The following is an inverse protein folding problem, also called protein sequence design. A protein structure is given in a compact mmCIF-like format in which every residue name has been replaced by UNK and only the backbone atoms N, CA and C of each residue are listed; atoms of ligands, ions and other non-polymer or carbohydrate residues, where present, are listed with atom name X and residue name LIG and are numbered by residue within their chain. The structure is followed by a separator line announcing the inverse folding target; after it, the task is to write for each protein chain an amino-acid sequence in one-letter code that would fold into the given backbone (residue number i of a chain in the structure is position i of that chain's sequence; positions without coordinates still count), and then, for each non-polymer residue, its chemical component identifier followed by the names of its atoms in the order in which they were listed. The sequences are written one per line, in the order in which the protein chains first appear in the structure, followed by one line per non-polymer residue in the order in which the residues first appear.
data_IF_115327551828
#
_entry.id   IF_115327551828
#
_cell.length_a   1.000
_cell.length_b   1.000
_cell.length_c   1.000
_cell.angle_alpha   90.00
_cell.angle_beta   90.00
_cell.angle_gamma   90.00
#
_symmetry.space_group_name_H-M   'P 1'
#
loop_
_entity.id
_entity.type
_entity.pdbx_description
1 polymer ?
#
# COMPACT_ATOMS: atom_id res chain seq x y z
N UNK A 1 3.91 21.82 -7.67
CA UNK A 1 3.83 21.94 -8.65
C UNK A 1 4.59 21.08 -9.82
N UNK A 2 4.55 19.77 -9.21
CA UNK A 2 5.19 18.57 -10.25
C UNK A 2 4.60 17.73 -10.98
N UNK A 3 3.48 17.46 -11.16
CA UNK A 3 2.53 16.46 -11.92
C UNK A 3 2.35 17.42 -13.29
N UNK A 4 3.13 18.32 -13.97
CA UNK A 4 2.51 18.65 -15.04
C UNK A 4 3.28 17.97 -16.27
N UNK A 5 4.23 17.38 -16.06
CA UNK A 5 4.73 16.63 -17.34
C UNK A 5 5.11 15.31 -17.46
N UNK A 6 4.26 14.50 -16.92
CA UNK A 6 3.88 13.44 -16.96
C UNK A 6 2.74 12.69 -18.03
N UNK A 7 2.71 11.97 -18.93
CA UNK A 7 1.56 11.35 -19.84
C UNK A 7 2.17 10.13 -19.84
N UNK A 8 1.09 9.31 -20.66
CA UNK A 8 0.86 7.73 -21.03
C UNK A 8 2.18 7.79 -22.36
N UNK A 9 2.35 7.52 -21.90
CA UNK A 9 4.05 7.36 -23.67
C UNK A 9 4.15 6.04 -23.61
N UNK A 10 4.02 5.28 -25.10
CA UNK A 10 3.97 3.60 -25.75
C UNK A 10 3.75 2.45 -24.35
N UNK A 11 2.63 2.77 -23.81
CA UNK A 11 1.95 2.19 -23.00
C UNK A 11 2.32 2.23 -21.51
N UNK A 12 2.94 3.12 -21.34
CA UNK A 12 3.07 3.46 -19.68
C UNK A 12 3.58 4.48 -19.35
N UNK A 13 3.34 5.08 -18.42
CA UNK A 13 3.03 6.91 -18.30
C UNK A 13 4.43 7.01 -17.55
N UNK A 14 4.74 8.26 -18.34
CA UNK A 14 6.59 8.61 -18.35
C UNK A 14 6.82 10.15 -18.16
N UNK A 15 7.96 10.66 -18.53
CA UNK A 15 8.08 11.87 -18.32
C UNK A 15 8.40 12.01 -19.82
N UNK A 16 7.95 13.36 -20.79
CA UNK A 16 8.78 13.84 -21.84
C UNK A 16 9.83 13.39 -22.09
N UNK A 17 10.88 13.27 -21.19
CA UNK A 17 12.11 12.89 -21.45
C UNK A 17 12.64 12.05 -21.70
N UNK A 18 12.07 10.64 -21.49
CA UNK A 18 11.53 9.78 -21.48
C UNK A 18 11.32 8.90 -22.52
N UNK A 19 9.75 9.23 -22.63
CA UNK A 19 9.61 9.28 -24.63
C UNK A 19 10.29 9.78 -25.53
N UNK A 20 10.77 10.99 -25.14
CA UNK A 20 12.00 11.34 -26.51
C UNK A 20 12.70 10.82 -26.33
N UNK A 21 13.75 10.19 -25.29
CA UNK A 21 14.50 9.05 -25.29
C UNK A 21 14.55 7.80 -26.37
N UNK A 22 13.25 7.30 -25.53
CA UNK A 22 12.82 6.00 -26.18
C UNK A 22 12.91 6.16 -27.47
N UNK A 23 11.61 7.20 -28.21
CA UNK A 23 11.53 7.34 -29.58
C UNK A 23 13.19 7.25 -30.06
N UNK A 24 14.06 8.12 -29.76
CA UNK A 24 15.28 8.27 -30.87
C UNK A 24 15.92 6.79 -30.68
N UNK A 25 15.98 6.40 -29.50
CA UNK A 25 16.86 5.01 -29.77
C UNK A 25 15.88 4.30 -30.34
N UNK A 26 14.89 4.05 -30.77
CA UNK A 26 14.15 3.08 -31.36
C UNK A 26 14.20 3.56 -32.81
N UNK A 27 14.42 4.71 -33.17
CA UNK A 27 14.86 5.52 -34.59
C UNK A 27 16.26 5.20 -35.40
N UNK A 28 16.44 5.19 -34.57
CA UNK A 28 18.63 5.13 -34.43
C UNK A 28 19.06 3.69 -34.52
N UNK A 29 18.32 2.51 -34.23
CA UNK A 29 18.82 1.25 -33.61
C UNK A 29 19.68 1.51 -33.04
N UNK A 30 19.78 2.13 -31.71
CA UNK A 30 21.18 2.35 -31.10
C UNK A 30 21.44 1.47 -30.12
N UNK A 31 23.10 0.75 -30.30
CA UNK A 31 23.29 -0.22 -29.44
C UNK A 31 23.90 0.51 -28.33
N UNK A 32 23.64 0.91 -27.23
CA UNK A 32 24.45 1.55 -25.90
C UNK A 32 24.85 0.46 -25.43
N UNK A 33 26.14 0.71 -24.72
CA UNK A 33 26.91 -0.11 -23.85
C UNK A 33 27.22 0.45 -22.32
N UNK A 34 26.70 -0.51 -21.19
CA UNK A 34 26.99 -0.04 -20.28
C UNK A 34 28.39 0.24 -19.51
N UNK A 35 29.09 1.33 -19.28
CA UNK A 35 30.50 0.80 -18.50
C UNK A 35 30.47 0.70 -16.96
N UNK A 36 29.55 0.28 -16.58
CA UNK A 36 29.46 -0.66 -14.94
C UNK A 36 28.86 -1.44 -15.19
N UNK A 37 28.62 -2.40 -14.29
CA UNK A 37 27.90 -3.87 -14.21
C UNK A 37 26.74 -4.09 -14.66
N UNK A 38 26.02 -2.60 -15.18
CA UNK A 38 24.26 -3.10 -16.43
C UNK A 38 23.39 -3.13 -15.22
N UNK A 39 23.67 -2.15 -13.77
CA UNK A 39 23.02 -2.04 -12.94
C UNK A 39 22.97 -0.47 -11.98
N UNK A 40 23.00 0.50 -13.48
CA UNK A 40 23.13 1.91 -12.55
C UNK A 40 21.63 2.00 -12.61
N UNK A 41 21.54 3.19 -11.21
CA UNK A 41 20.36 3.44 -10.66
C UNK A 41 20.14 4.52 -11.73
N UNK A 42 19.12 4.41 -12.18
CA UNK A 42 18.18 5.49 -13.53
C UNK A 42 16.51 6.16 -12.58
N UNK A 43 16.94 6.80 -12.27
CA UNK A 43 16.20 8.03 -12.03
C UNK A 43 16.12 9.23 -12.55
N UNK A 44 15.50 10.19 -12.01
CA UNK A 44 15.58 11.50 -12.69
C UNK A 44 16.70 12.15 -12.93
N UNK A 45 17.24 12.82 -11.97
CA UNK A 45 18.70 13.43 -12.06
C UNK A 45 19.27 12.56 -12.56
N UNK A 46 19.84 11.40 -12.58
CA UNK A 46 20.65 10.49 -12.87
C UNK A 46 20.35 9.63 -14.42
N UNK A 47 18.86 9.94 -14.65
CA UNK A 47 18.66 9.02 -16.07
C UNK A 47 19.72 9.61 -17.10
N UNK A 48 20.55 10.24 -16.99
CA UNK A 48 21.59 10.91 -18.52
C UNK A 48 23.06 10.15 -18.10
N UNK A 49 23.37 9.55 -16.91
CA UNK A 49 24.28 8.75 -17.03
C UNK A 49 24.51 7.57 -17.42
N UNK A 50 23.82 6.93 -17.59
CA UNK A 50 24.14 5.79 -18.39
C UNK A 50 22.66 5.41 -19.62
N UNK A 51 22.78 5.48 -20.76
CA UNK A 51 21.92 5.19 -21.56
C UNK A 51 21.40 3.81 -21.90
N UNK A 52 22.57 2.97 -21.60
CA UNK A 52 21.98 1.56 -21.71
C UNK A 52 21.08 1.12 -20.48
N UNK A 53 20.96 1.46 -19.57
CA UNK A 53 20.52 1.46 -18.23
C UNK A 53 19.61 1.63 -18.08
N UNK A 54 19.15 3.14 -18.69
CA UNK A 54 17.88 3.89 -19.08
C UNK A 54 16.98 3.04 -20.07
N UNK A 55 17.32 2.52 -21.52
CA UNK A 55 16.54 2.01 -22.44
C UNK A 55 16.40 0.69 -21.73
N UNK A 56 17.31 -0.56 -21.08
CA UNK A 56 16.53 -1.24 -20.30
C UNK A 56 15.77 -1.39 -19.53
N UNK A 57 15.84 0.34 -18.77
CA UNK A 57 14.41 0.61 -17.78
C UNK A 57 13.01 0.88 -18.60
N UNK A 58 12.91 1.37 -19.66
CA UNK A 58 12.46 1.87 -20.27
C UNK A 58 11.68 0.79 -21.15
N UNK A 59 12.12 -0.60 -21.34
CA UNK A 59 11.60 -2.09 -21.73
C UNK A 59 10.60 -2.66 -20.86
N UNK A 60 11.71 -2.60 -19.82
CA UNK A 60 11.25 -3.13 -18.16
C UNK A 60 9.93 -2.90 -18.00
N UNK A 61 9.62 -1.09 -17.89
CA UNK A 61 8.56 -0.87 -17.55
C UNK A 61 7.16 -0.98 -18.95
N UNK A 62 7.62 -1.81 -19.63
CA UNK A 62 6.53 -2.08 -20.81
C UNK A 62 6.39 -1.13 -21.74
N UNK A 63 7.55 -0.14 -21.90
CA UNK A 63 7.39 0.67 -23.15
C UNK A 63 7.78 0.27 -24.78
N UNK A 64 6.34 0.01 -25.69
CA UNK A 64 6.37 -0.91 -26.64
C UNK A 64 7.00 -0.26 -27.66
N UNK A 65 8.20 -1.02 -28.33
CA UNK A 65 8.66 -0.57 -29.48
C UNK A 65 7.95 -0.23 -30.67
N UNK A 66 6.35 -1.01 -30.60
CA UNK A 66 5.06 -1.21 -31.68
C UNK A 66 4.25 0.13 -31.71
N UNK A 67 4.71 0.60 -30.50
CA UNK A 67 3.86 2.19 -30.33
C UNK A 67 4.22 3.26 -30.52
N UNK A 68 5.51 3.18 -31.28
CA UNK A 68 6.85 4.14 -31.49
C UNK A 68 6.31 4.16 -32.68
N UNK A 69 5.31 4.97 -33.25
CA UNK A 69 5.15 5.42 -34.67
C UNK A 69 5.66 7.08 -34.98
N UNK A 70 6.57 6.30 -36.54
CA UNK A 70 7.42 7.25 -37.00
C UNK A 70 6.41 8.20 -37.94
N UNK A 71 6.26 9.43 -37.40
CA UNK A 71 5.42 10.85 -38.22
C UNK A 71 4.30 11.16 -36.96
N UNK A 72 3.76 12.19 -37.25
CA UNK A 72 2.63 12.73 -37.15
C UNK A 72 1.19 11.60 -37.07
N UNK A 73 0.62 11.71 -35.80
CA UNK A 73 -0.90 11.15 -35.95
C UNK A 73 -1.50 11.73 -36.50
N UNK A 74 -2.23 11.02 -37.39
CA UNK A 74 -3.38 11.75 -37.90
C UNK A 74 -4.25 12.27 -36.86
N UNK A 75 -4.73 13.37 -37.98
CA UNK A 75 -6.44 14.31 -36.68
C UNK A 75 -7.54 13.13 -36.46
N UNK A 76 -7.75 12.28 -37.31
CA UNK A 76 -8.35 11.08 -37.17
C UNK A 76 -8.25 10.04 -35.76
N UNK A 77 -7.06 9.60 -36.60
CA UNK A 77 -6.58 8.59 -35.19
C UNK A 77 -6.74 9.15 -33.65
N UNK A 78 -5.81 10.46 -33.71
CA UNK A 78 -6.29 11.35 -32.61
C UNK A 78 -7.54 11.44 -31.74
N UNK A 79 -8.32 11.85 -32.41
CA UNK A 79 -10.26 11.95 -32.04
C UNK A 79 -10.26 10.57 -31.71
N UNK A 80 -9.59 9.55 -32.36
CA UNK A 80 -10.60 8.10 -32.08
C UNK A 80 -10.52 7.35 -30.67
N UNK A 81 -8.37 8.11 -30.45
CA UNK A 81 -8.11 7.63 -28.93
C UNK A 81 -9.02 8.57 -27.90
N UNK A 82 -9.16 9.82 -27.92
CA UNK A 82 -10.28 10.75 -27.55
C UNK A 82 -11.08 9.98 -27.25
N UNK A 83 -11.99 9.93 -28.02
CA UNK A 83 -13.05 9.57 -27.82
C UNK A 83 -13.27 7.88 -27.27
N UNK A 84 -12.37 7.27 -27.24
CA UNK A 84 -12.25 5.53 -26.45
C UNK A 84 -11.72 5.89 -25.08
N UNK A 85 -10.66 6.99 -25.01
CA UNK A 85 -10.85 7.39 -23.35
C UNK A 85 -11.68 7.62 -22.77
N UNK A 86 -12.82 8.90 -23.53
CA UNK A 86 -13.93 9.27 -22.92
C UNK A 86 -14.83 8.40 -22.52
N UNK A 87 -15.01 7.39 -23.47
CA UNK A 87 -15.97 6.12 -23.31
C UNK A 87 -15.48 4.80 -22.25
N UNK A 88 -14.17 5.08 -22.02
CA UNK A 88 -13.73 4.47 -20.45
C UNK A 88 -13.88 5.23 -19.39
N UNK A 89 -13.86 6.60 -19.42
CA UNK A 89 -14.33 7.50 -18.22
C UNK A 89 -16.06 7.29 -17.56
N UNK A 90 -16.39 7.62 -19.03
CA UNK A 90 -17.53 6.93 -18.49
C UNK A 90 -18.61 5.93 -18.28
N UNK A 91 -17.92 5.35 -18.53
CA UNK A 91 -18.60 3.73 -18.06
C UNK A 91 -17.26 3.60 -16.63
N UNK A 92 -16.15 3.74 -16.26
CA UNK A 92 -16.13 3.75 -14.55
C UNK A 92 -16.65 5.17 -13.87
N UNK A 93 -17.45 6.06 -14.33
CA UNK A 93 -18.53 6.88 -13.86
C UNK A 93 -19.99 6.34 -13.74
N UNK A 94 -20.31 5.48 -14.45
CA UNK A 94 -21.55 4.51 -14.21
C UNK A 94 -21.38 3.48 -13.59
N UNK A 95 -19.94 2.75 -13.41
CA UNK A 95 -19.94 1.92 -12.48
C UNK A 95 -19.95 2.37 -11.35
N UNK A 96 -19.20 3.69 -11.25
CA UNK A 96 -19.03 4.13 -9.70
C UNK A 96 -20.93 4.17 -9.11
N UNK A 97 -21.50 4.88 -9.89
CA UNK A 97 -23.08 5.02 -9.84
C UNK A 97 -23.52 4.08 -9.47
N UNK A 98 -23.48 2.96 -10.14
CA UNK A 98 -24.51 1.83 -9.77
C UNK A 98 -23.72 1.13 -8.49
N UNK A 99 -22.73 1.11 -8.03
CA UNK A 99 -22.20 0.80 -6.68
C UNK A 99 -22.63 1.76 -5.62
N UNK A 100 -22.90 2.95 -5.83
CA UNK A 100 -23.32 4.13 -4.53
C UNK A 100 -24.92 3.87 -4.49
N UNK A 101 -25.43 3.04 -6.22
CA UNK A 101 -26.88 3.15 -5.59
C UNK A 101 -26.92 1.66 -5.06
N UNK A 102 -26.69 0.67 -5.37
CA UNK A 102 -26.40 -0.59 -4.48
C UNK A 102 -26.12 -0.40 -3.25
N UNK A 103 -25.48 0.73 -3.02
CA UNK A 103 -25.04 0.82 -1.23
C UNK A 103 -26.39 1.61 -0.63
N UNK A 104 -26.58 2.26 -1.10
CA UNK A 104 -27.90 3.40 -1.15
C UNK A 104 -29.29 2.43 -0.87
N UNK A 105 -29.39 1.64 -1.75
CA UNK A 105 -30.71 0.18 -1.77
C UNK A 105 -30.61 -0.47 -0.62
N UNK A 106 -29.38 -0.96 -0.10
CA UNK A 106 -29.20 -1.85 0.96
C UNK A 106 -29.07 -0.69 2.32
N UNK A 107 -28.58 0.17 2.35
CA UNK A 107 -28.59 1.19 3.89
C UNK A 107 -30.44 1.19 3.59
N UNK A 108 -31.42 1.48 2.60
CA UNK A 108 -32.54 1.64 2.90
C UNK A 108 -33.05 0.32 3.44
N UNK A 109 -32.81 -0.69 2.85
CA UNK A 109 -33.16 -2.16 3.47
C UNK A 109 -32.92 -2.42 4.50
N UNK A 110 -32.08 -2.20 5.19
CA UNK A 110 -31.35 -2.23 6.38
C UNK A 110 -32.46 -1.21 7.55
N UNK A 111 -32.62 -0.20 7.39
CA UNK A 111 -33.30 0.82 8.14
C UNK A 111 -34.49 0.74 8.08
N UNK A 112 -35.04 -0.43 7.00
CA UNK A 112 -36.63 -0.69 6.96
C UNK A 112 -36.60 -2.07 7.68
N UNK A 113 -35.53 -2.52 8.22
CA UNK A 113 -35.72 -3.67 8.94
C UNK A 113 -35.93 -3.57 10.17
N UNK A 114 -35.33 -1.93 10.40
CA UNK A 114 -34.98 -1.95 11.87
C UNK A 114 -36.33 -1.25 12.66
N UNK A 115 -37.23 -0.33 11.71
CA UNK A 115 -38.22 0.32 11.58
C UNK A 115 -39.66 -0.84 11.75
N UNK A 116 -39.40 -1.94 11.30
CA UNK A 116 -40.48 -3.27 11.55
C UNK A 116 -40.19 -4.07 13.31
N UNK A 117 -39.18 -3.77 13.38
CA UNK A 117 -39.09 -4.55 14.90
C UNK A 117 -39.37 -3.59 15.89
N UNK A 118 -39.67 -2.34 15.95
CA UNK A 118 -39.98 -1.89 17.26
C UNK A 118 -41.20 -1.13 17.71
N UNK A 119 -42.91 -1.78 16.52
CA UNK A 119 -43.84 -1.31 16.81
C UNK A 119 -44.63 -2.49 17.50
N UNK A 120 -43.93 -3.12 18.20
CA UNK A 120 -44.83 -4.11 19.06
C UNK A 120 -45.09 -4.20 20.70
N UNK A 121 -44.64 -2.88 21.09
CA UNK A 121 -44.41 -2.37 22.43
C UNK A 121 -43.89 -1.08 22.95
N UNK A 122 -45.13 -0.44 22.83
CA UNK A 122 -45.73 0.51 23.67
C UNK A 122 -47.44 0.81 23.23
N UNK A 123 -48.33 -0.24 23.59
CA UNK A 123 -49.92 0.30 24.11
C UNK A 123 -49.55 0.60 25.90
N UNK A 124 -49.76 1.91 26.45
CA UNK A 124 -50.30 2.83 27.10
C UNK A 124 -49.31 3.44 27.69
N UNK A 125 -49.29 5.05 27.72
CA UNK A 125 -49.59 5.97 28.73
C UNK A 125 -49.60 7.15 27.97
N UNK A 126 -50.67 8.27 28.19
CA UNK A 126 -51.20 8.91 27.39
C UNK A 126 -50.73 10.50 27.94
N UNK A 127 -51.03 11.50 27.02
CA UNK A 127 -51.00 12.79 27.22
C UNK A 127 -50.70 13.65 26.48
N UNK A 128 -51.37 14.63 25.86
CA UNK A 128 -51.71 15.83 25.20
C UNK A 128 -50.55 16.53 25.35
N UNK A 129 -49.95 17.31 24.34
CA UNK A 129 -50.33 18.57 24.10
C UNK A 129 -49.90 18.95 22.79
N UNK A 130 -50.84 20.28 21.89
CA UNK A 130 -50.79 20.74 20.51
C UNK A 130 -49.37 21.65 20.58
N UNK A 131 -49.21 22.09 19.29
CA UNK A 131 -48.79 23.21 18.64
C UNK A 131 -47.57 23.62 18.27
N UNK A 132 -47.37 23.62 16.70
CA UNK A 132 -48.43 24.55 15.63
C UNK A 132 -47.02 25.42 15.43
N UNK A 133 -46.79 25.06 14.13
CA UNK A 133 -46.65 26.16 13.14
C UNK A 133 -45.90 26.20 11.62
N UNK A 134 -46.50 26.01 10.56
CA UNK A 134 -46.13 25.73 9.38
C UNK A 134 -45.45 27.09 8.93
N UNK A 135 -44.21 27.44 8.37
CA UNK A 135 -44.58 28.61 7.03
C UNK A 135 -43.79 27.57 5.89
N UNK A 136 -44.21 28.47 4.82
CA UNK A 136 -43.84 28.21 3.38
C UNK A 136 -42.89 28.89 3.04
N UNK A 137 -42.05 27.88 1.79
CA UNK A 137 -41.26 28.50 0.97
C UNK A 137 -41.73 30.00 0.05
N UNK A 138 -41.00 30.77 -0.57
CA UNK A 138 -41.04 30.59 -2.23
C UNK A 138 -39.84 30.15 -2.63
N UNK A 139 -40.42 29.64 -4.11
CA UNK A 139 -39.30 29.32 -5.58
C UNK A 139 -38.83 31.33 -6.09
N UNK A 140 -37.70 30.96 -6.86
CA UNK A 140 -37.86 32.05 -7.50
C UNK A 140 -36.24 31.66 -8.42
N UNK A 141 -36.57 31.25 -9.62
CA UNK A 141 -35.14 30.99 -10.74
C UNK A 141 -36.27 32.27 -11.69
N UNK A 142 -35.21 33.44 -12.96
CA UNK A 142 -34.14 32.77 -13.30
C UNK A 142 -33.63 33.89 -14.59
N UNK A 143 -32.68 33.84 -14.93
CA UNK A 143 -32.05 34.38 -15.80
C UNK A 143 -31.36 35.26 -15.86
N UNK A 144 -30.18 35.26 -17.01
CA UNK A 144 -29.47 35.97 -17.36
C UNK A 144 -27.78 36.25 -17.91
N UNK A 145 -27.80 35.74 -19.17
CA UNK A 145 -26.52 35.66 -19.61
C UNK A 145 -26.62 37.39 -20.08
N UNK A 146 -25.52 37.60 -21.08
CA UNK A 146 -24.44 37.38 -21.67
C UNK A 146 -23.23 38.36 -21.68
N UNK A 147 -21.55 37.68 -22.44
CA UNK A 147 -21.03 38.64 -23.11
C UNK A 147 -19.79 39.22 -22.62
N UNK A 148 -18.85 39.04 -23.31
CA UNK A 148 -17.60 39.77 -23.34
C UNK A 148 -16.16 38.89 -23.46
N UNK A 149 -15.70 39.34 -24.96
CA UNK A 149 -14.82 38.62 -25.76
C UNK A 149 -13.62 39.68 -24.95
N UNK A 150 -12.64 39.26 -24.79
CA UNK A 150 -10.95 40.13 -25.43
C UNK A 150 -10.28 38.62 -25.94
N UNK A 151 -9.74 38.57 -27.46
CA UNK A 151 -8.95 37.90 -27.91
C UNK A 151 -7.80 38.69 -27.77
N UNK A 152 -6.68 38.57 -27.72
CA UNK A 152 -5.45 39.18 -28.31
C UNK A 152 -4.24 37.86 -28.63
N UNK A 153 -3.90 38.03 -29.46
CA UNK A 153 -2.69 37.69 -30.66
C UNK A 153 -1.17 38.29 -30.22
N UNK A 154 -0.29 37.66 -30.27
CA UNK A 154 0.60 38.16 -30.41
C UNK A 154 1.90 36.73 -30.64
N UNK A 155 2.16 36.52 -31.83
CA UNK A 155 3.34 36.26 -32.49
C UNK A 155 4.32 37.03 -31.96
N UNK A 156 5.82 35.79 -31.55
CA UNK A 156 7.00 36.01 -32.07
C UNK A 156 8.18 34.77 -32.07
N UNK A 157 8.76 34.32 -32.61
CA UNK A 157 9.51 34.12 -33.51
C UNK A 157 11.04 34.54 -32.51
N UNK A 158 12.07 32.77 -33.08
CA UNK A 158 13.19 32.61 -32.73
C UNK A 158 14.07 33.67 -33.68
N UNK A 159 15.42 33.53 -33.16
CA UNK A 159 16.36 33.23 -33.63
C UNK A 159 17.88 32.37 -33.57
N UNK A 160 17.76 31.72 -35.01
CA UNK A 160 18.83 30.95 -35.05
C UNK A 160 20.70 31.91 -34.60
N UNK A 161 21.30 31.55 -33.98
CA UNK A 161 22.82 31.83 -34.89
C UNK A 161 23.69 31.07 -34.21
N UNK A 162 24.49 30.21 -34.44
CA UNK A 162 25.45 29.78 -34.65
C UNK A 162 27.15 30.65 -34.25
N UNK A 163 27.91 30.15 -33.52
CA UNK A 163 28.93 31.01 -33.33
C UNK A 163 30.30 29.68 -32.12
N UNK A 164 30.78 29.31 -33.51
CA UNK A 164 31.82 28.85 -32.80
C UNK A 164 33.21 29.85 -32.42
N UNK A 165 33.82 29.22 -30.98
CA UNK A 165 34.84 29.68 -30.83
C UNK A 165 35.54 29.15 -29.81
N UNK A 166 37.19 28.39 -30.26
CA UNK A 166 37.76 27.69 -29.74
C UNK A 166 38.49 28.31 -28.33
N UNK A 167 38.89 27.98 -27.38
CA UNK A 167 40.28 28.56 -26.63
C UNK A 167 39.97 29.15 -24.92
N UNK A 168 39.91 28.32 -24.32
CA UNK A 168 39.92 28.97 -22.86
C UNK A 168 40.19 27.54 -21.76
N UNK A 169 41.08 27.52 -21.84
CA UNK A 169 41.08 26.29 -20.35
C UNK A 169 40.80 26.62 -19.17
N UNK A 170 40.11 26.30 -18.35
CA UNK A 170 39.40 26.84 -17.44
C UNK A 170 39.85 25.65 -16.24
N UNK A 171 40.44 26.01 -14.78
CA UNK A 171 41.04 24.93 -14.04
C UNK A 171 39.23 24.20 -13.32
N UNK A 172 40.44 22.82 -13.28
CA UNK A 172 39.14 22.01 -12.63
C UNK A 172 39.32 22.37 -11.08
N UNK A 173 37.78 23.18 -10.37
CA UNK A 173 37.35 23.26 -9.65
C UNK A 173 37.20 22.19 -8.95
N UNK A 174 38.18 20.99 -7.90
CA UNK A 174 37.51 20.28 -7.11
C UNK A 174 36.60 20.65 -6.30
N UNK A 175 35.44 19.79 -6.27
CA UNK A 175 34.15 20.12 -5.22
C UNK A 175 34.94 19.45 -4.35
N UNK A 176 34.31 19.63 -3.00
CA UNK A 176 34.60 18.60 -1.91
C UNK A 176 34.09 17.30 -1.79
N UNK A 177 34.71 16.68 -1.49
CA UNK A 177 34.81 14.93 -1.36
C UNK A 177 33.28 15.43 -0.02
N UNK A 178 32.27 14.91 0.08
CA UNK A 178 31.23 14.48 0.71
C UNK A 178 31.86 13.66 1.26
N UNK A 179 32.23 13.33 2.11
CA UNK A 179 32.70 13.12 3.59
C UNK A 179 31.29 11.50 3.76
N UNK A 180 31.12 10.47 3.54
CA UNK A 180 30.11 9.65 3.86
C UNK A 180 30.26 9.62 5.17
N UNK A 181 29.91 10.31 6.33
CA UNK A 181 29.14 9.90 7.49
C UNK A 181 28.21 8.72 7.20
N UNK A 182 28.93 7.74 8.02
CA UNK A 182 27.41 6.58 8.39
C UNK A 182 26.47 7.22 8.60
N UNK A 183 25.51 7.33 8.23
CA UNK A 183 24.04 7.06 8.76
C UNK A 183 23.78 6.39 10.08
N UNK A 184 23.64 7.26 11.15
CA UNK A 184 23.88 6.74 12.48
C UNK A 184 22.94 5.70 12.57
N UNK A 185 23.17 4.66 12.66
CA UNK A 185 22.21 2.93 13.14
C UNK A 185 21.02 4.02 14.05
N UNK A 186 19.90 3.51 13.73
CA UNK A 186 18.36 4.23 14.18
C UNK A 186 18.56 3.12 15.40
N UNK A 187 19.47 2.25 15.46
CA UNK A 187 19.75 1.06 16.38
C UNK A 187 20.53 0.97 17.63
N UNK A 188 21.38 2.60 17.52
CA UNK A 188 22.44 2.84 19.16
C UNK A 188 21.27 3.20 19.97
N UNK A 189 20.69 2.44 20.86
CA UNK A 189 20.57 2.46 22.10
C UNK A 189 20.95 3.16 23.15
N UNK A 190 21.66 4.11 23.22
CA UNK A 190 22.49 4.71 24.41
C UNK A 190 21.71 5.47 25.02
N UNK A 191 20.86 5.18 26.39
CA UNK A 191 20.77 6.52 27.30
C UNK A 191 19.52 7.33 26.66
N UNK A 192 18.18 7.11 26.35
CA UNK A 192 17.50 8.63 26.41
C UNK A 192 16.74 8.73 27.75
N UNK A 193 18.01 9.55 28.38
CA UNK A 193 17.19 10.17 29.69
C UNK A 193 16.83 11.66 29.13
N UNK A 194 15.31 11.46 29.22
CA UNK A 194 14.58 13.21 29.54
C UNK A 194 14.20 13.78 28.18
N UNK A 195 13.31 14.12 27.47
CA UNK A 195 12.77 15.12 26.97
C UNK A 195 13.30 15.76 26.26
N UNK A 196 13.71 15.18 24.57
CA UNK A 196 13.83 16.26 23.21
C UNK A 196 13.00 15.55 22.83
N UNK A 197 11.21 16.14 22.03
CA UNK A 197 10.23 16.08 21.16
C UNK A 197 11.16 16.64 20.32
N UNK A 198 11.87 16.08 18.29
CA UNK A 198 11.95 16.60 17.44
C UNK A 198 11.41 17.94 17.33
N UNK A 199 12.32 18.83 17.19
CA UNK A 199 11.88 20.20 17.10
C UNK A 199 10.54 20.54 15.88
N UNK A 200 10.18 20.84 16.50
CA UNK A 200 9.07 21.14 15.34
C UNK A 200 7.15 20.70 15.63
N UNK A 201 7.51 19.12 16.30
CA UNK A 201 6.26 18.54 16.48
C UNK A 201 5.75 18.42 18.30
N UNK A 202 4.38 18.78 18.03
CA UNK A 202 3.93 19.05 19.10
C UNK A 202 2.98 18.19 20.03
N UNK A 203 2.97 17.50 21.07
CA UNK A 203 2.12 16.52 21.92
C UNK A 203 0.69 16.02 21.49
N UNK A 204 0.43 17.73 21.11
CA UNK A 204 -1.13 17.53 20.61
C UNK A 204 -1.22 16.73 19.03
N UNK A 205 0.03 17.47 18.15
CA UNK A 205 0.07 16.55 16.84
C UNK A 205 0.18 15.16 17.14
N UNK A 206 0.86 14.40 18.09
CA UNK A 206 1.41 13.30 18.39
C UNK A 206 0.25 12.25 18.68
N UNK A 207 -0.69 12.99 19.65
CA UNK A 207 -1.91 12.40 20.07
C UNK A 207 -2.68 12.45 18.83
N UNK A 208 -2.88 13.01 17.96
CA UNK A 208 -3.80 13.05 16.67
C UNK A 208 -3.49 12.26 15.96
N UNK A 209 -1.95 11.71 15.54
CA UNK A 209 -1.86 10.47 14.45
C UNK A 209 -1.94 9.56 15.44
N UNK A 210 -2.06 9.49 16.72
CA UNK A 210 -2.31 8.24 17.45
C UNK A 210 -3.28 7.87 17.38
N UNK A 211 -4.41 8.91 17.42
CA UNK A 211 -5.94 8.41 17.05
C UNK A 211 -6.42 8.21 15.96
N UNK A 212 -5.86 8.88 15.31
CA UNK A 212 -6.07 8.27 13.83
C UNK A 212 -5.57 7.01 13.50
N UNK A 213 -4.21 6.44 13.99
CA UNK A 213 -3.99 5.10 13.44
C UNK A 213 -4.91 4.36 14.39
N UNK A 214 -5.26 4.39 15.43
CA UNK A 214 -6.10 3.29 16.51
C UNK A 214 -7.17 3.29 15.90
N UNK A 215 -7.89 4.55 15.82
CA UNK A 215 -9.19 4.36 15.18
C UNK A 215 -9.08 3.44 13.59
N UNK A 216 -7.94 4.00 13.17
CA UNK A 216 -7.96 3.26 12.03
C UNK A 216 -7.79 1.58 11.85
N UNK A 217 -6.97 1.50 12.51
CA UNK A 217 -7.05 0.05 13.06
C UNK A 217 -8.78 -0.50 13.97
N UNK A 218 -9.09 -0.17 14.91
CA UNK A 218 -10.13 -0.95 15.20
C UNK A 218 -11.24 -0.72 13.67
N UNK A 219 -11.11 0.30 12.74
CA UNK A 219 -11.95 -0.14 11.53
C UNK A 219 -11.58 -0.94 10.83
N UNK A 220 -10.71 -1.24 10.65
CA UNK A 220 -9.82 -2.18 9.53
C UNK A 220 -9.09 -3.46 10.01
N UNK A 221 -9.58 -3.73 11.57
CA UNK A 221 -9.12 -4.87 11.81
C UNK A 221 -10.31 -6.29 11.10
N UNK A 222 -9.91 -7.27 10.73
CA UNK A 222 -10.76 -8.20 10.21
C UNK A 222 -11.76 -8.87 11.14
N UNK A 223 -11.18 -8.99 12.75
CA UNK A 223 -12.11 -9.35 13.85
C UNK A 223 -12.02 -8.01 14.85
N UNK A 224 -13.02 -7.81 15.29
CA UNK A 224 -12.91 -6.84 16.79
C UNK A 224 -12.44 -8.02 17.83
N UNK A 225 -12.09 -6.99 18.79
CA UNK A 225 -11.38 -7.65 20.22
C UNK A 225 -12.94 -8.85 21.06
N UNK A 226 -13.72 -8.08 20.58
CA UNK A 226 -15.20 -8.69 20.96
C UNK A 226 -15.45 -9.92 20.38
N UNK A 227 -15.40 -10.04 18.54
CA UNK A 227 -15.59 -11.24 18.01
C UNK A 227 -14.38 -11.99 18.33
N UNK A 228 -13.43 -12.02 18.58
CA UNK A 228 -12.40 -12.99 18.60
C UNK A 228 -12.53 -13.70 20.13
N UNK A 229 -12.76 -13.07 21.62
CA UNK A 229 -13.41 -13.47 22.76
C UNK A 229 -14.52 -14.25 22.49
N UNK A 230 -15.30 -14.32 21.29
CA UNK A 230 -16.25 -15.26 21.23
C UNK A 230 -15.87 -16.53 20.44
N UNK A 231 -14.68 -16.38 19.16
CA UNK A 231 -14.52 -17.47 19.17
C UNK A 231 -13.44 -18.15 19.46
N UNK A 232 -12.82 -17.54 20.66
CA UNK A 232 -11.59 -18.12 21.54
C UNK A 232 -11.81 -19.57 21.97
N UNK A 233 -13.12 -20.06 22.15
CA UNK A 233 -13.57 -21.39 22.32
C UNK A 233 -13.52 -22.43 21.34
N UNK A 234 -13.84 -22.55 20.16
CA UNK A 234 -14.04 -22.65 19.29
C UNK A 234 -13.02 -23.19 18.97
N UNK A 235 -12.81 -24.61 18.87
CA UNK A 235 -11.64 -24.81 18.03
C UNK A 235 -11.97 -26.34 16.99
N UNK A 236 -11.10 -26.18 15.94
CA UNK A 236 -11.36 -27.54 14.99
C UNK A 236 -11.46 -28.63 15.90
N UNK A 237 -12.50 -29.65 15.16
CA UNK A 237 -12.52 -30.85 15.76
C UNK A 237 -11.33 -31.59 15.51
N UNK A 238 -11.45 -33.43 16.27
CA UNK A 238 -10.90 -34.07 15.28
C UNK A 238 -11.16 -34.35 14.04
N UNK A 239 -12.39 -34.48 13.66
CA UNK A 239 -12.88 -35.00 12.08
C UNK A 239 -12.51 -33.51 11.05
N UNK A 240 -12.71 -32.02 11.26
CA UNK A 240 -12.45 -30.91 11.08
C UNK A 240 -10.42 -31.48 10.57
N UNK A 241 -9.76 -31.49 11.39
CA UNK A 241 -8.15 -32.04 11.87
C UNK A 241 -7.58 -32.75 10.83
N UNK A 242 -8.50 -33.93 10.74
CA UNK A 242 -8.32 -35.18 9.58
C UNK A 242 -9.03 -34.30 8.35
N UNK A 243 -9.58 -33.52 7.96
CA UNK A 243 -10.49 -32.82 7.00
C UNK A 243 -9.31 -32.48 5.92
N UNK A 244 -8.56 -31.44 6.81
CA UNK A 244 -7.56 -30.75 6.34
C UNK A 244 -6.23 -31.81 6.11
N UNK A 245 -5.52 -31.96 7.37
CA UNK A 245 -4.81 -33.22 6.75
C UNK A 245 -5.13 -34.31 5.73
N UNK A 246 -6.09 -34.72 5.22
CA UNK A 246 -6.82 -35.09 3.95
C UNK A 246 -6.45 -34.31 2.54
N UNK A 247 -6.57 -33.50 2.67
CA UNK A 247 -6.35 -31.89 1.33
C UNK A 247 -5.26 -32.58 0.85
N UNK A 248 -5.00 -32.37 -0.70
CA UNK A 248 -4.04 -32.20 -1.10
C UNK A 248 -3.37 -30.83 -0.59
N UNK A 249 -1.70 -30.72 -1.12
CA UNK A 249 -1.01 -29.87 -0.48
C UNK A 249 -1.47 -28.62 -1.62
N UNK A 250 -1.97 -28.37 -2.67
CA UNK A 250 -2.61 -27.66 -3.23
C UNK A 250 -3.62 -27.33 -3.06
N UNK A 251 -4.44 -27.61 -2.56
CA UNK A 251 -6.24 -27.49 -2.12
C UNK A 251 -5.44 -26.30 -0.80
N UNK A 252 -4.60 -26.74 0.39
CA UNK A 252 -4.39 -26.11 1.37
C UNK A 252 -3.58 -25.06 1.00
N UNK A 253 -2.55 -24.97 0.20
CA UNK A 253 -2.44 -23.98 0.00
C UNK A 253 -2.98 -23.11 -0.90
N UNK A 254 -3.91 -22.96 -1.48
CA UNK A 254 -4.89 -22.52 -2.49
C UNK A 254 -5.79 -21.81 -0.72
N UNK A 255 -6.05 -22.64 -0.28
CA UNK A 255 -6.83 -21.88 1.02
C UNK A 255 -6.34 -20.69 2.12
N UNK A 256 -4.84 -21.04 2.25
CA UNK A 256 -3.95 -20.32 2.80
C UNK A 256 -3.94 -19.04 2.39
N UNK A 257 -3.33 -19.09 0.89
CA UNK A 257 -3.65 -17.93 -0.12
C UNK A 257 -4.83 -17.01 -0.58
N UNK A 258 -5.96 -17.69 -0.27
CA UNK A 258 -7.28 -16.88 -0.14
C UNK A 258 -7.26 -16.19 1.60
N UNK A 259 -7.08 -17.07 2.30
CA UNK A 259 -6.90 -15.80 3.69
C UNK A 259 -5.84 -15.31 3.67
N UNK A 260 -4.65 -15.06 3.87
CA UNK A 260 -3.91 -14.31 3.85
C UNK A 260 -4.02 -13.06 2.60
N UNK A 261 -4.85 -13.30 1.26
CA UNK A 261 -5.23 -12.27 0.93
C UNK A 261 -6.68 -11.36 1.34
N UNK A 262 -7.47 -11.77 1.97
CA UNK A 262 -7.88 -11.61 2.62
C UNK A 262 -7.69 -10.13 4.21
N UNK A 263 -6.81 -11.18 4.63
CA UNK A 263 -5.99 -10.10 5.54
C UNK A 263 -5.34 -9.15 5.03
N UNK A 264 -4.71 -9.20 3.74
CA UNK A 264 -4.40 -8.18 3.14
C UNK A 264 -4.84 -6.73 2.53
N UNK A 265 -6.19 -7.10 2.36
CA UNK A 265 -6.87 -6.61 2.32
C UNK A 265 -7.47 -5.15 2.67
N UNK A 266 -7.41 -5.88 4.60
CA UNK A 266 -7.94 -4.92 5.45
C UNK A 266 -6.42 -3.96 5.78
N UNK A 267 -5.47 -4.80 6.05
CA UNK A 267 -4.26 -3.68 5.65
C UNK A 267 -3.67 -2.68 4.59
N UNK A 268 -4.53 -2.84 3.35
CA UNK A 268 -4.60 -1.99 2.24
C UNK A 268 -5.60 -0.90 2.76
N UNK A 269 -7.15 -1.47 3.60
CA UNK A 269 -7.64 -0.10 3.83
C UNK A 269 -6.97 0.52 4.91
N UNK A 270 -6.12 -0.20 6.19
CA UNK A 270 -5.98 0.60 7.07
C UNK A 270 -4.60 1.57 6.58
N UNK A 271 -3.66 0.86 6.05
CA UNK A 271 -2.88 1.95 5.48
C UNK A 271 -3.68 3.13 4.80
N UNK A 272 -4.19 3.42 3.76
CA UNK A 272 -5.18 4.58 3.07
C UNK A 272 -6.04 5.32 4.31
N UNK A 273 -5.94 4.90 5.60
CA UNK A 273 -7.05 5.49 6.63
C UNK A 273 -5.43 6.52 7.81
N UNK A 274 -4.48 6.15 7.60
CA UNK A 274 -3.71 6.62 8.36
C UNK A 274 -3.34 7.99 7.77
N UNK A 275 -3.04 9.18 8.36
CA UNK A 275 -3.07 10.41 8.34
C UNK A 275 -1.30 10.42 7.67
N UNK A 276 -1.32 10.91 6.65
CA UNK A 276 0.39 11.51 5.93
C UNK A 276 0.47 10.10 4.70
N UNK A 277 0.22 8.69 5.18
CA UNK A 277 0.34 8.01 4.47
C UNK A 277 0.17 8.42 2.90
N UNK A 278 -1.71 8.98 2.32
CA UNK A 278 -1.98 8.98 0.97
C UNK A 278 -1.35 10.37 0.46
N UNK A 279 -0.60 11.04 1.38
CA UNK A 279 0.51 12.24 0.96
C UNK A 279 1.94 11.74 0.41
N UNK A 280 2.25 10.59 0.23
CA UNK A 280 3.46 10.37 -0.01
C UNK A 280 2.85 9.85 -1.45
N UNK A 281 4.12 9.81 -2.46
CA UNK A 281 3.92 9.85 -4.11
C UNK A 281 3.31 8.13 -3.97
N UNK A 282 2.77 7.89 -5.13
CA UNK A 282 2.69 6.83 -5.42
C UNK A 282 2.61 5.60 -5.45
N UNK A 283 3.80 5.32 -6.01
CA UNK A 283 5.31 4.65 -6.18
C UNK A 283 5.51 4.32 -4.80
N UNK A 284 5.59 4.93 -3.60
CA UNK A 284 6.33 4.53 -2.61
C UNK A 284 4.83 4.43 -1.50
N UNK A 285 3.76 4.35 -1.68
CA UNK A 285 2.49 3.87 -1.22
C UNK A 285 2.68 2.65 -2.12
N UNK A 286 2.45 2.28 -3.05
CA UNK A 286 2.97 0.73 -3.55
C UNK A 286 4.01 -0.17 -2.92
N UNK A 287 5.27 0.43 -3.15
CA UNK A 287 6.02 -0.10 -2.37
C UNK A 287 6.21 -0.59 -1.12
N UNK A 288 5.40 0.48 -0.27
CA UNK A 288 5.26 0.09 1.57
C UNK A 288 4.48 -0.80 1.67
N UNK A 289 3.48 -1.17 0.92
CA UNK A 289 2.23 -1.74 0.56
C UNK A 289 2.78 -3.25 0.33
N UNK A 290 3.41 -3.24 -0.59
CA UNK A 290 3.66 -4.78 -1.63
C UNK A 290 5.05 -5.15 -0.63
N UNK A 291 5.72 -4.20 0.37
CA UNK A 291 7.12 -5.33 1.01
C UNK A 291 6.49 -5.39 2.84
N UNK A 292 5.54 -4.56 2.74
CA UNK A 292 5.02 -4.22 4.09
C UNK A 292 3.32 -5.10 4.87
N UNK A 293 2.82 -5.54 3.75
CA UNK A 293 1.65 -5.41 4.29
C UNK A 293 1.63 -7.04 4.78
N UNK A 294 2.25 -8.41 4.45
CA UNK A 294 2.54 -9.45 5.01
C UNK A 294 2.99 -9.28 6.68
N UNK A 295 3.72 -8.34 6.46
CA UNK A 295 4.83 -8.56 8.27
C UNK A 295 3.59 -7.52 8.81
N UNK A 296 2.72 -6.55 8.64
CA UNK A 296 1.61 -6.39 8.95
C UNK A 296 0.56 -7.13 9.44
N UNK A 297 0.23 -8.25 8.78
CA UNK A 297 -1.02 -9.68 8.93
C UNK A 297 -0.20 -10.47 9.85
N UNK A 298 1.12 -10.43 9.68
CA UNK A 298 1.55 -11.38 10.67
C UNK A 298 1.82 -10.61 12.31
N UNK A 299 1.98 -9.11 12.33
CA UNK A 299 1.69 -9.14 13.53
C UNK A 299 0.30 -8.94 14.17
N UNK A 300 -0.39 -8.86 13.22
CA UNK A 300 -2.08 -8.52 13.89
C UNK A 300 -2.44 -10.34 13.87
N UNK A 301 -2.05 -11.24 13.08
CA UNK A 301 -2.07 -12.63 13.80
C UNK A 301 -1.99 -12.71 15.29
N UNK A 302 -1.07 -12.12 15.63
CA UNK A 302 -1.47 -12.07 17.31
C UNK A 302 -2.74 -12.36 18.10
N UNK A 303 -3.60 -11.02 17.92
CA UNK A 303 -4.41 -10.95 18.26
C UNK A 303 -5.75 -12.40 18.25
N UNK A 304 -5.52 -13.35 16.90
CA UNK A 304 -6.30 -14.30 16.84
C UNK A 304 -4.88 -15.14 17.26
N UNK A 305 -4.35 -15.33 18.01
CA UNK A 305 -3.72 -16.88 18.30
C UNK A 305 -3.53 -16.94 19.85
N UNK A 306 -3.82 -17.60 20.19
CA UNK A 306 -3.64 -18.52 21.58
C UNK A 306 -2.22 -19.58 22.14
N UNK A 307 -1.79 -17.87 23.00
CA UNK A 307 -0.68 -19.26 23.30
C UNK A 307 -0.86 -19.65 24.47
N UNK A 308 -2.10 -20.42 24.92
CA UNK A 308 -1.97 -21.30 26.21
C UNK A 308 -1.99 -22.39 25.09
N UNK A 309 -2.74 -22.79 24.28
CA UNK A 309 -2.65 -23.93 23.54
C UNK A 309 -2.05 -24.25 22.13
N UNK A 310 -1.04 -22.65 21.92
CA UNK A 310 -0.49 -22.89 20.52
C UNK A 310 -1.80 -22.54 19.23
N UNK A 311 -2.83 -22.69 19.02
CA UNK A 311 -4.23 -22.24 18.22
C UNK A 311 -3.62 -20.81 17.21
N UNK A 312 -4.24 -21.31 16.10
CA UNK A 312 -4.51 -19.53 15.46
C UNK A 312 -5.74 -20.02 14.97
N UNK A 313 -6.51 -18.84 14.73
CA UNK A 313 -7.95 -18.61 13.90
C UNK A 313 -7.53 -18.45 12.84
N UNK A 314 -8.41 -19.76 12.13
CA UNK A 314 -8.02 -20.31 10.74
C UNK A 314 -9.48 -20.58 10.32
N UNK A 315 -10.28 -20.10 9.10
CA UNK A 315 -11.24 -20.68 8.43
C UNK A 315 -12.28 -20.85 9.81
N UNK A 316 -12.90 -19.11 10.64
CA UNK A 316 -13.30 -19.33 11.50
C UNK A 316 -13.37 -20.29 12.68
N UNK A 317 -12.38 -20.92 13.21
CA UNK A 317 -11.90 -21.80 14.14
C UNK A 317 -10.88 -21.96 14.89
N UNK A 318 -10.28 -22.14 15.55
CA UNK A 318 -8.87 -21.98 16.79
C UNK A 318 -8.21 -23.92 15.93
N UNK A 319 -7.04 -23.56 15.67
CA UNK A 319 -6.08 -24.76 14.69
C UNK A 319 -5.58 -24.39 15.60
N UNK A 320 -4.19 -25.75 15.61
CA UNK A 320 -2.73 -25.84 15.91
C UNK A 320 -2.07 -26.00 14.59
N UNK A 321 -0.62 -26.48 14.54
CA UNK A 321 -0.26 -26.19 13.58
C UNK A 321 -0.09 -27.74 12.69
N UNK A 322 -0.66 -28.70 13.37
CA UNK A 322 -1.18 -29.85 12.40
C UNK A 322 -1.97 -29.68 11.78
N UNK A 323 -3.37 -28.85 11.42
CA UNK A 323 -3.89 -28.23 10.39
C UNK A 323 -3.31 -28.12 9.17
N UNK A 324 -1.97 -27.76 9.17
CA UNK A 324 -1.29 -27.00 7.85
C UNK A 324 -0.06 -27.91 7.84
N UNK A 325 -0.02 -29.25 8.44
CA UNK A 325 1.01 -30.26 7.91
C UNK A 325 0.66 -30.48 6.60
N UNK A 326 -0.23 -30.54 5.45
CA UNK A 326 -0.15 -30.75 3.84
C UNK A 326 0.96 -29.99 3.39
N UNK A 327 0.77 -28.87 3.67
CA UNK A 327 1.71 -27.61 2.94
C UNK A 327 2.87 -28.06 2.82
N UNK A 328 3.42 -28.96 3.44
CA UNK A 328 5.29 -29.11 3.31
C UNK A 328 5.89 -28.18 3.36
N UNK A 329 5.46 -27.24 4.39
CA UNK A 329 6.52 -26.23 4.34
C UNK A 329 6.42 -25.79 6.25
N UNK A 330 6.56 -27.02 6.88
CA UNK A 330 7.00 -27.10 8.55
C UNK A 330 7.89 -25.93 9.07
N UNK A 331 9.01 -25.90 8.54
CA UNK A 331 9.68 -24.97 9.31
C UNK A 331 9.08 -23.11 9.61
N UNK A 332 8.58 -22.90 7.92
CA UNK A 332 7.37 -21.49 7.87
C UNK A 332 6.54 -21.53 9.13
N UNK A 333 5.56 -22.91 9.07
CA UNK A 333 4.21 -23.04 10.18
C UNK A 333 5.27 -22.97 11.08
N UNK A 334 6.14 -23.48 11.97
CA UNK A 334 6.49 -23.43 12.96
C UNK A 334 7.16 -21.94 13.35
N UNK A 335 7.77 -21.37 12.59
CA UNK A 335 8.51 -20.45 12.75
C UNK A 335 7.55 -19.35 12.68
N UNK A 336 6.40 -19.15 12.35
CA UNK A 336 5.36 -17.98 12.19
C UNK A 336 4.42 -18.37 13.63
N UNK A 337 4.09 -19.46 14.09
CA UNK A 337 3.73 -19.79 15.59
C UNK A 337 4.28 -19.65 16.58
N UNK A 338 5.70 -19.78 16.28
CA UNK A 338 6.88 -19.04 17.16
C UNK A 338 6.84 -17.56 17.84
N UNK A 339 6.85 -17.01 16.39
CA UNK A 339 6.80 -15.81 16.37
C UNK A 339 5.52 -15.18 16.82
N UNK A 340 4.32 -15.40 16.73
CA UNK A 340 2.94 -15.25 17.40
C UNK A 340 3.35 -15.21 18.65
N UNK A 341 3.90 -16.58 19.23
CA UNK A 341 3.41 -16.42 21.11
C UNK A 341 4.43 -15.58 21.17
N UNK A 342 6.21 -15.75 20.57
CA UNK A 342 6.24 -14.44 21.01
C UNK A 342 6.14 -12.70 21.04
N UNK A 343 5.12 -12.56 19.81
CA UNK A 343 4.54 -11.34 20.38
C UNK A 343 3.68 -11.42 21.07
N UNK A 344 2.55 -12.13 21.60
CA UNK A 344 1.64 -12.54 22.49
C UNK A 344 2.44 -12.46 24.10
N UNK A 345 3.58 -12.49 24.00
CA UNK A 345 3.92 -12.77 25.77
C UNK A 345 4.60 -11.13 26.18
N UNK A 346 4.62 -10.12 24.70
CA UNK A 346 4.54 -8.56 25.05
C UNK A 346 3.20 -8.02 26.05
N UNK A 347 2.24 -8.84 25.81
CA UNK A 347 1.23 -8.66 25.74
C UNK A 347 0.70 -6.85 25.38
N UNK A 348 0.87 -6.73 24.59
CA UNK A 348 0.49 -5.47 23.56
C UNK A 348 -1.37 -5.18 23.92
N UNK A 349 -1.37 -4.04 23.91
CA UNK A 349 -2.54 -3.07 23.67
C UNK A 349 -3.35 -2.99 22.53
N UNK A 350 -4.43 -3.32 21.76
CA UNK A 350 -5.03 -2.95 20.66
C UNK A 350 -4.29 -1.68 19.95
N UNK A 351 -3.95 -0.52 20.83
CA UNK A 351 -3.52 1.01 20.86
C UNK A 351 -1.95 0.46 20.22
N UNK A 352 -1.64 -0.28 20.79
CA UNK A 352 0.30 -0.63 20.79
C UNK A 352 0.15 -1.09 18.97
N UNK A 353 -0.68 -2.61 19.28
CA UNK A 353 -0.50 -3.40 18.47
C UNK A 353 -0.86 -2.40 16.75
N UNK A 354 -1.91 -1.56 16.71
CA UNK A 354 -2.21 -0.22 15.89
C UNK A 354 -0.81 0.23 15.56
N UNK A 355 -0.38 1.14 16.60
CA UNK A 355 1.16 1.74 16.06
C UNK A 355 1.84 1.15 15.88
N UNK A 356 2.39 -0.06 16.41
CA UNK A 356 3.47 -0.98 15.74
C UNK A 356 2.90 -1.37 14.15
N UNK A 357 1.90 -1.69 13.76
CA UNK A 357 1.44 -2.24 12.58
C UNK A 357 1.52 -0.98 11.38
N UNK A 358 1.50 0.53 12.30
CA UNK A 358 1.89 1.36 11.28
C UNK A 358 3.03 1.58 11.50
N UNK A 359 4.10 1.78 12.21
CA UNK A 359 5.43 1.35 12.58
C UNK A 359 6.35 0.88 11.07
N UNK A 360 5.45 -0.75 11.44
CA UNK A 360 6.20 -1.79 10.67
C UNK A 360 5.92 -1.34 9.24
N UNK A 361 4.69 -1.49 8.67
CA UNK A 361 3.93 -0.57 7.39
C UNK A 361 4.72 0.46 6.68
N UNK A 362 5.09 1.24 7.11
CA UNK A 362 5.45 2.54 7.16
C UNK A 362 7.24 2.89 7.59
N UNK A 363 7.96 2.35 6.51
CA UNK A 363 9.04 1.64 7.38
C UNK A 363 9.85 1.85 6.14
N UNK A 364 11.38 2.86 6.69
CA UNK A 364 12.50 3.49 6.01
C UNK A 364 13.32 2.73 5.42
N UNK A 365 13.55 1.24 5.15
CA UNK A 365 14.33 -0.07 5.33
C UNK A 365 13.85 -0.25 3.45
N UNK A 366 12.96 0.06 3.07
CA UNK A 366 12.65 -0.72 1.93
C UNK A 366 13.33 0.44 0.62
N UNK A 367 13.79 -0.44 -0.03
CA UNK A 367 14.69 -0.36 -1.21
C UNK A 367 13.54 0.64 -1.72
N UNK A 368 14.03 1.93 -3.01
CA UNK A 368 13.85 2.17 -3.93
C UNK A 368 12.59 3.26 -3.82
N UNK A 369 12.44 3.53 -2.33
CA UNK A 369 12.01 4.58 -2.06
C UNK A 369 11.71 5.77 -2.78
N UNK A 370 11.03 6.99 -3.01
CA UNK A 370 11.50 8.08 -4.33
C UNK A 370 11.67 9.17 -3.20
N UNK A 371 10.78 8.95 -1.84
CA UNK A 371 10.64 10.42 -1.01
C UNK A 371 11.02 9.71 0.26
N UNK A 372 12.38 9.18 0.62
CA UNK A 372 12.36 8.49 1.77
C UNK A 372 12.57 9.48 3.03
N UNK A 373 12.73 10.57 2.82
CA UNK A 373 12.45 11.81 4.01
C UNK A 373 11.02 12.06 4.31
N UNK A 374 10.40 11.75 3.86
CA UNK A 374 8.79 11.77 3.99
C UNK A 374 8.24 11.04 4.62
N UNK A 375 9.01 9.17 4.32
CA UNK A 375 8.75 7.99 4.86
C UNK A 375 8.88 8.11 6.15
N UNK A 376 10.46 8.54 6.28
CA UNK A 376 11.13 8.57 7.89
C UNK A 376 10.79 9.43 8.74
N UNK A 377 10.25 10.53 8.31
CA UNK A 377 9.19 12.24 9.50
C UNK A 377 8.12 11.21 9.41
N UNK A 378 7.42 10.60 8.71
CA UNK A 378 6.06 10.14 9.12
C UNK A 378 6.17 8.46 10.60
N UNK A 379 7.18 7.71 9.89
CA UNK A 379 7.64 6.81 10.81
C UNK A 379 8.21 7.65 12.06
N UNK A 380 8.87 8.31 12.33
CA UNK A 380 9.12 8.89 13.22
C UNK A 380 7.97 9.37 14.71
N UNK A 381 7.28 9.78 14.09
CA UNK A 381 6.09 10.35 14.62
C UNK A 381 5.46 9.21 14.89
N UNK A 382 5.24 8.16 14.45
CA UNK A 382 4.41 7.02 14.61
C UNK A 382 5.00 5.96 15.77
N UNK A 383 7.00 5.90 15.90
CA UNK A 383 7.16 5.68 16.87
C UNK A 383 7.49 6.56 18.09
N UNK A 384 7.60 7.79 18.40
CA UNK A 384 7.40 8.75 19.06
C UNK A 384 5.72 8.49 19.85
N UNK A 385 4.90 8.64 19.30
CA UNK A 385 3.44 8.02 19.76
C UNK A 385 3.33 6.54 19.97
N UNK A 386 4.13 5.70 19.73
CA UNK A 386 3.49 4.27 20.52
C UNK A 386 4.91 4.52 21.40
N UNK A 387 6.35 4.96 21.66
CA UNK A 387 6.76 5.25 23.00
C UNK A 387 6.05 5.80 23.70
N UNK A 388 4.80 6.88 23.67
CA UNK A 388 4.48 7.62 24.65
C UNK A 388 3.26 6.59 24.96
N UNK A 389 2.81 6.14 24.59
CA UNK A 389 1.85 5.03 24.63
C UNK A 389 2.20 3.31 25.44
N UNK A 390 3.66 3.25 25.26
CA UNK A 390 4.11 1.85 25.70
C UNK A 390 4.92 2.15 27.66
N UNK A 391 5.77 3.52 27.50
CA UNK A 391 5.51 4.17 28.59
C UNK A 391 4.58 4.75 29.56
N UNK A 392 3.30 4.52 29.52
CA UNK A 392 2.12 4.60 30.14
C UNK A 392 1.39 3.36 30.44
N UNK A 393 1.28 3.04 29.78
CA UNK A 393 1.06 1.28 29.15
C UNK A 393 1.65 0.37 30.54
N UNK A 394 3.24 0.12 30.20
CA UNK A 394 4.23 -0.84 30.61
C UNK A 394 5.12 -0.32 31.70
N UNK A 395 5.14 -1.12 32.95
CA UNK A 395 6.17 -0.79 33.48
C UNK A 395 7.93 -0.76 33.85
N UNK A 396 7.53 -1.81 32.70
CA UNK A 396 9.09 -2.26 32.11
C UNK A 396 10.03 -1.08 30.89
N UNK A 397 10.81 -0.24 31.27
CA UNK A 397 11.75 0.79 30.71
C UNK A 397 11.91 0.15 29.21
N UNK A 398 11.95 -1.09 29.33
CA UNK A 398 12.40 -2.10 27.48
C UNK A 398 11.47 -2.23 27.02
N UNK A 399 10.14 -2.41 26.79
CA UNK A 399 9.34 -2.98 26.45
C UNK A 399 8.97 -2.38 25.25
N UNK A 400 9.32 -1.51 24.73
CA UNK A 400 9.68 -0.46 23.35
C UNK A 400 10.69 -1.63 22.47
N UNK A 401 11.83 -1.24 23.23
CA UNK A 401 13.18 -2.32 22.48
C UNK A 401 12.86 -3.36 22.42
N UNK A 402 12.18 -3.93 23.40
CA UNK A 402 11.46 -5.77 23.39
C UNK A 402 10.62 -5.80 21.88
N UNK A 403 9.80 -4.78 21.53
CA UNK A 403 8.78 -5.15 20.34
C UNK A 403 9.49 -4.59 19.49
N UNK A 404 10.95 -3.47 19.05
CA UNK A 404 11.26 -3.22 17.74
C UNK A 404 11.89 -4.65 17.57
N UNK A 405 12.57 -5.26 18.50
CA UNK A 405 13.22 -6.75 18.37
C UNK A 405 13.14 -7.46 17.59
N UNK A 406 11.61 -7.36 17.30
CA UNK A 406 11.00 -8.55 16.93
C UNK A 406 10.65 -7.87 15.08
N UNK A 407 11.13 -7.10 14.75
CA UNK A 407 11.12 -6.73 13.43
C UNK A 407 11.93 -7.14 12.52
N UNK A 408 13.22 -7.69 12.58
CA UNK A 408 13.87 -8.51 11.74
C UNK A 408 13.46 -10.15 11.81
N UNK A 409 13.02 -10.51 12.43
CA UNK A 409 12.13 -12.11 12.68
C UNK A 409 10.86 -11.86 11.72
N UNK A 410 10.31 -10.50 11.52
CA UNK A 410 9.05 -10.15 10.43
C UNK A 410 9.84 -10.55 9.29
N UNK A 411 10.96 -9.43 9.07
CA UNK A 411 11.30 -10.06 7.63
C UNK A 411 11.89 -11.30 7.15
N UNK A 412 12.39 -12.21 8.34
CA UNK A 412 13.01 -13.50 7.65
C UNK A 412 11.67 -14.26 7.69
N UNK A 413 10.52 -14.04 8.34
CA UNK A 413 9.72 -14.79 8.05
C UNK A 413 8.33 -14.57 6.41
N UNK A 414 8.94 -13.12 6.11
CA UNK A 414 8.48 -12.94 4.19
C UNK A 414 9.34 -13.49 3.96
N UNK A 415 10.54 -13.34 3.81
CA UNK A 415 11.86 -14.30 3.11
C UNK A 415 11.38 -15.76 2.55
N UNK A 416 10.91 -16.25 4.31
CA UNK A 416 10.86 -17.57 4.27
C UNK A 416 9.72 -17.85 3.15
N UNK A 417 8.43 -17.15 3.71
CA UNK A 417 7.36 -17.90 2.83
C UNK A 417 7.51 -17.52 1.43
N UNK A 418 8.70 -16.23 1.03
CA UNK A 418 8.37 -16.45 -0.21
C UNK A 418 9.54 -17.41 -1.22
N UNK A 419 10.36 -17.82 -0.16
CA UNK A 419 10.85 -18.87 -0.59
C UNK A 419 10.04 -20.46 -0.88
N UNK A 420 9.46 -20.16 0.51
CA UNK A 420 8.31 -21.77 0.21
C UNK A 420 7.35 -21.55 -0.94
N UNK A 421 7.09 -20.64 -1.09
CA UNK A 421 5.74 -20.35 -2.62
C UNK A 421 6.64 -20.31 -4.24
N UNK A 422 7.91 -20.17 -3.92
CA UNK A 422 8.89 -20.22 -5.26
C UNK A 422 8.83 -21.55 -5.13
N UNK A 423 9.42 -22.18 -4.37
CA UNK A 423 9.34 -23.90 -4.78
C UNK A 423 8.45 -24.78 -4.66
N UNK A 424 6.98 -24.22 -4.13
CA UNK A 424 5.23 -24.67 -4.29
C UNK A 424 5.23 -24.46 -5.75
N UNK A 425 5.39 -23.31 -6.21
CA UNK A 425 5.10 -23.02 -7.79
C UNK A 425 5.76 -23.64 -8.73
N UNK A 426 7.29 -24.34 -8.54
CA UNK A 426 8.36 -25.17 -9.20
C UNK A 426 7.66 -26.17 -9.56
N UNK A 427 6.59 -26.65 -8.66
CA UNK A 427 5.95 -28.16 -8.67
C UNK A 427 4.54 -27.88 -9.37
N UNK A 428 3.94 -26.89 -9.04
CA UNK A 428 2.62 -26.68 -8.80
C UNK A 428 2.42 -25.25 -9.46
N UNK A 429 2.97 -25.52 -10.75
CA UNK A 429 2.55 -23.74 -11.41
C UNK A 429 1.29 -23.33 -11.95
N UNK A 430 0.35 -24.24 -12.77
CA UNK A 430 -1.22 -24.59 -12.81
C UNK A 430 -2.00 -23.77 -11.69
N UNK A 431 -1.45 -24.45 -10.68
CA UNK A 431 -2.48 -24.30 -9.18
C UNK A 431 -1.86 -22.34 -8.93
N UNK A 432 -1.13 -22.56 -8.66
CA UNK A 432 -0.29 -21.05 -8.59
C UNK A 432 -1.13 -20.12 -9.80
N UNK A 433 -0.90 -20.30 -10.93
CA UNK A 433 -1.49 -19.04 -11.81
C UNK A 433 -3.23 -19.12 -12.65
N UNK A 434 -3.80 -20.29 -12.04
CA UNK A 434 -4.97 -20.57 -12.25
C UNK A 434 -6.19 -20.35 -11.09
N UNK A 435 -5.34 -20.71 -9.88
CA UNK A 435 -6.28 -20.91 -8.24
C UNK A 435 -5.64 -19.77 -7.41
N UNK A 436 -4.58 -19.07 -7.86
CA UNK A 436 -4.38 -18.54 -6.67
C UNK A 436 -4.98 -17.04 -6.93
N UNK A 437 -5.72 -16.24 -5.36
CA UNK A 437 -6.00 -14.45 -5.65
C UNK A 437 -4.96 -13.63 -6.40
N UNK A 438 -5.79 -13.36 -7.49
CA UNK A 438 -4.72 -12.23 -8.03
C UNK A 438 -4.56 -11.05 -7.39
N UNK A 439 -4.22 -10.71 -6.07
CA UNK A 439 -3.70 -10.07 -5.57
C UNK A 439 -2.70 -10.43 -5.15
N UNK A 440 -2.81 -11.72 -4.52
CA UNK A 440 -1.51 -12.53 -4.05
C UNK A 440 -0.71 -13.14 -5.29
N UNK A 441 -0.34 -13.04 -6.08
CA UNK A 441 0.10 -13.35 -7.08
C UNK A 441 1.00 -12.06 -7.61
N UNK A 442 -0.01 -10.59 -7.70
CA UNK A 442 0.32 -9.22 -7.65
C UNK A 442 1.95 -9.21 -6.35
N UNK A 443 1.81 -9.31 -5.33
CA UNK A 443 2.63 -9.22 -4.33
C UNK A 443 3.64 -9.84 -4.38
N UNK A 444 3.49 -11.29 -4.27
CA UNK A 444 4.14 -12.43 -3.98
C UNK A 444 4.93 -13.01 -5.31
N UNK A 445 4.19 -13.27 -6.82
CA UNK A 445 4.75 -13.91 -7.43
C UNK A 445 4.53 -13.01 -9.15
N UNK A 446 5.07 -11.77 -8.93
CA UNK A 446 4.69 -10.92 -10.17
C UNK A 446 4.86 -11.98 -11.58
N UNK A 447 5.93 -12.58 -11.39
CA UNK A 447 6.22 -13.64 -12.71
C UNK A 447 4.69 -14.32 -13.15
N UNK A 448 3.78 -14.83 -11.97
CA UNK A 448 2.58 -15.50 -12.22
C UNK A 448 1.55 -14.48 -12.51
N UNK A 449 1.49 -13.30 -12.51
CA UNK A 449 0.63 -12.05 -12.45
C UNK A 449 0.56 -12.29 -14.14
N UNK A 450 1.08 -12.16 -14.82
CA UNK A 450 1.45 -12.18 -16.43
C UNK A 450 2.03 -10.67 -16.63
N UNK A 451 2.79 -10.17 -15.68
CA UNK A 451 2.87 -8.51 -15.94
C UNK A 451 4.75 -8.58 -16.40
N UNK A 452 5.09 -9.35 -16.82
CA UNK A 452 6.74 -10.04 -17.46
C UNK A 452 6.51 -10.34 -18.58
N UNK A 453 6.12 -9.79 -19.62
CA UNK A 453 7.03 -10.65 -21.62
C UNK A 453 8.25 -10.86 -21.17
N UNK A 454 8.53 -12.27 -22.08
CA UNK A 454 9.50 -12.75 -21.69
C UNK A 454 10.82 -12.12 -22.76
#
# INVERSE_FOLDING_TARGET
SFLSSSGIHYGVITCEGCKGFFRRSQQNNASYSCPRQRNCLIDRTNRNRCQHCRLQKCLALGMSRDAVKFGRMSKKQRDSLYAEVQKHQQRLQEQRQQQTGEAEALARVYSSSLTNGLSTLNHEIGGTYANGHVIDMPKGQPNGAPGGYYGMDSTQASPDQSGLDMTGMKQIKQEPIYDLTPVPNLFSYGSYQDSQLAPGVSMGELDRIAQNIIKSHLETCQYTAEELQQLAWQTHSYEEVKMYQSKTRDVLWQQCAIQITHAIQYVVEFAKRITGFMELCQNDQILLLKSGCLEVVLVRMCRAFNPLNNTVLFEGKYGGMQIFKTLGCDDLVSAVFDFAKSLCSLQLTEEEIALFSAAVLISTDRPWLMEPRKVQKLQEKIYFALQHIMQKNHLDEDALAKLISRIPTLSALCTLHTEELQAFQQLHPETVNMLFPPLYKELFNPDAAGIMPK
#
